data_IF_546294986110
#
_entry.id   IF_546294986110
#
_cell.length_a   1.000
_cell.length_b   1.000
_cell.length_c   1.000
_cell.angle_alpha   90.00
_cell.angle_beta   90.00
_cell.angle_gamma   90.00
#
_symmetry.space_group_name_H-M   'P 1'
#
loop_
_entity.id
_entity.type
_entity.pdbx_description
1 polymer ?
#
# COMPACT_ATOMS: atom_id res chain seq x y z
N UNK A 1 -29.43 5.48 -23.40
CA UNK A 1 -27.95 5.33 -22.23
C UNK A 1 -27.08 5.28 -23.30
N UNK A 2 -26.26 5.99 -23.08
CA UNK A 2 -24.68 5.76 -23.70
C UNK A 2 -23.90 5.49 -22.98
N UNK A 3 -24.07 4.84 -22.20
CA UNK A 3 -22.54 4.50 -20.80
C UNK A 3 -23.07 3.01 -21.04
N UNK A 4 -23.69 2.41 -21.61
CA UNK A 4 -24.42 0.89 -21.75
C UNK A 4 -23.16 0.32 -22.88
N UNK A 5 -22.67 0.92 -23.95
CA UNK A 5 -21.79 0.66 -24.68
C UNK A 5 -20.58 0.38 -23.65
N UNK A 6 -20.22 1.08 -22.91
CA UNK A 6 -18.98 1.51 -22.39
C UNK A 6 -19.14 0.04 -21.27
N UNK A 7 -20.10 -0.02 -20.44
CA UNK A 7 -20.32 -1.01 -19.58
C UNK A 7 -19.90 -2.75 -19.91
N UNK A 8 -20.32 -2.93 -21.16
CA UNK A 8 -20.05 -3.93 -22.21
C UNK A 8 -18.46 -4.36 -22.20
N UNK A 9 -18.21 -3.29 -22.95
CA UNK A 9 -16.74 -3.09 -23.15
C UNK A 9 -15.16 -3.26 -22.04
N UNK A 10 -16.17 -2.37 -20.89
CA UNK A 10 -15.10 -3.10 -19.40
C UNK A 10 -14.47 -3.88 -18.80
N UNK A 11 -15.26 -4.69 -18.82
CA UNK A 11 -14.75 -5.95 -18.71
C UNK A 11 -13.54 -6.63 -19.53
N UNK A 12 -13.62 -6.50 -20.53
CA UNK A 12 -12.40 -6.73 -21.46
C UNK A 12 -10.99 -5.76 -21.24
N UNK A 13 -11.22 -4.82 -20.34
CA UNK A 13 -10.52 -3.83 -20.90
C UNK A 13 -9.30 -4.45 -19.41
N UNK A 14 -7.84 -4.05 -19.72
CA UNK A 14 -6.28 -4.31 -18.99
C UNK A 14 -6.95 -3.08 -17.71
N UNK A 15 -6.58 -2.93 -16.33
CA UNK A 15 -6.04 -2.50 -15.12
C UNK A 15 -5.36 -1.69 -15.29
N UNK A 16 -5.75 -0.24 -16.07
CA UNK A 16 -4.84 0.74 -16.43
C UNK A 16 -5.59 1.55 -16.20
N UNK A 17 -5.16 3.13 -16.22
CA UNK A 17 -5.42 4.64 -16.09
C UNK A 17 -6.72 4.60 -17.13
N UNK A 18 -6.54 4.00 -18.48
CA UNK A 18 -7.68 4.04 -19.29
C UNK A 18 -9.12 3.40 -18.79
N UNK A 19 -8.95 2.28 -18.33
CA UNK A 19 -10.39 1.36 -17.63
C UNK A 19 -10.82 2.40 -16.51
N UNK A 20 -10.11 3.05 -15.97
CA UNK A 20 -10.75 4.13 -14.60
C UNK A 20 -11.27 5.28 -15.25
N UNK A 21 -11.15 5.60 -16.63
CA UNK A 21 -11.73 7.06 -17.04
C UNK A 21 -13.14 6.17 -17.86
N UNK A 22 -12.89 5.18 -18.16
CA UNK A 22 -14.43 4.39 -18.47
C UNK A 22 -15.34 4.44 -17.55
N UNK A 23 -14.52 3.62 -16.45
CA UNK A 23 -15.49 3.08 -15.31
C UNK A 23 -16.14 4.84 -14.43
N UNK A 24 -14.87 5.40 -14.82
CA UNK A 24 -15.84 6.79 -14.11
C UNK A 24 -17.04 7.70 -15.56
N UNK A 25 -17.25 7.34 -16.17
CA UNK A 25 -18.13 7.73 -17.19
C UNK A 25 -19.90 6.62 -17.03
N UNK A 26 -19.44 5.72 -16.91
CA UNK A 26 -20.27 4.83 -15.98
C UNK A 26 -20.57 5.24 -14.91
N UNK A 27 -20.29 5.08 -14.10
CA UNK A 27 -20.70 5.83 -12.69
C UNK A 27 -21.26 7.68 -13.15
N UNK A 28 -20.59 8.28 -13.44
CA UNK A 28 -21.24 9.37 -13.94
C UNK A 28 -23.04 8.84 -15.04
N UNK A 29 -22.83 8.38 -15.35
CA UNK A 29 -24.03 7.92 -16.29
C UNK A 29 -25.40 6.82 -15.39
N UNK A 30 -24.65 6.15 -14.60
CA UNK A 30 -25.32 5.12 -13.51
C UNK A 30 -25.94 6.04 -12.44
N UNK A 31 -25.35 6.75 -12.36
CA UNK A 31 -25.73 8.09 -11.22
C UNK A 31 -27.04 9.12 -12.34
N UNK A 32 -26.83 9.33 -13.07
CA UNK A 32 -27.66 10.34 -13.80
C UNK A 32 -29.06 10.01 -13.85
N UNK A 33 -28.94 8.53 -14.08
CA UNK A 33 -30.23 7.86 -14.31
C UNK A 33 -30.79 7.06 -13.42
N UNK A 34 -29.74 6.99 -12.07
CA UNK A 34 -30.39 6.59 -10.60
C UNK A 34 -30.55 4.88 -11.39
N UNK A 35 -29.35 4.50 -11.98
CA UNK A 35 -29.16 2.95 -11.98
C UNK A 35 -28.58 2.21 -10.93
N UNK A 36 -29.14 1.68 -9.82
CA UNK A 36 -27.94 2.04 -8.63
C UNK A 36 -27.39 0.30 -9.39
N UNK A 37 -27.30 -0.79 -9.72
CA UNK A 37 -26.73 -2.08 -10.04
C UNK A 37 -26.19 -1.26 -10.85
N UNK A 38 -25.86 -1.00 -11.31
CA UNK A 38 -24.59 -0.64 -12.35
C UNK A 38 -23.83 0.43 -12.13
N UNK A 39 -24.26 1.74 -10.95
CA UNK A 39 -23.28 1.79 -10.09
C UNK A 39 -22.61 1.61 -9.05
N UNK A 40 -23.31 0.07 -8.63
CA UNK A 40 -22.41 -0.89 -7.78
C UNK A 40 -21.59 -1.18 -8.59
N UNK A 41 -21.46 -2.45 -9.37
CA UNK A 41 -20.55 -2.54 -10.35
C UNK A 41 -19.51 -1.99 -11.05
N UNK A 42 -19.83 -1.05 -11.20
CA UNK A 42 -18.56 0.24 -11.61
C UNK A 42 -17.98 0.77 -10.90
N UNK A 43 -18.41 0.94 -9.70
CA UNK A 43 -17.57 1.13 -8.59
C UNK A 43 -16.69 0.21 -7.71
N UNK A 44 -17.05 -1.11 -7.61
CA UNK A 44 -15.84 -2.06 -7.38
C UNK A 44 -15.04 -2.40 -8.58
N UNK A 45 -15.38 -2.57 -9.77
CA UNK A 45 -14.48 -2.63 -10.92
C UNK A 45 -13.54 -1.70 -10.25
N UNK A 46 -13.99 -0.27 -10.15
CA UNK A 46 -13.14 0.82 -9.71
C UNK A 46 -12.14 0.74 -9.16
N UNK A 47 -12.44 0.20 -8.04
CA UNK A 47 -11.34 0.18 -6.80
C UNK A 47 -10.64 -1.12 -6.98
N UNK A 48 -11.16 -2.32 -7.95
CA UNK A 48 -10.04 -3.70 -7.99
C UNK A 48 -9.18 -3.04 -9.03
N UNK A 49 -9.48 -2.03 -10.04
CA UNK A 49 -8.49 -1.57 -11.42
C UNK A 49 -7.47 -0.72 -10.69
N UNK A 50 -8.37 0.43 -9.67
CA UNK A 50 -7.10 1.34 -9.05
C UNK A 50 -6.02 0.65 -7.96
N UNK A 51 -7.09 -0.67 -7.40
CA UNK A 51 -5.51 -1.25 -6.56
C UNK A 51 -4.20 -1.47 -7.19
N UNK A 52 -4.66 -1.91 -8.73
CA UNK A 52 -3.23 -2.67 -10.24
C UNK A 52 -2.40 -0.97 -10.02
N UNK A 53 -3.26 -0.29 -10.86
CA UNK A 53 -3.25 1.20 -11.61
C UNK A 53 -2.10 2.07 -10.27
N UNK A 54 -3.01 2.39 -9.38
CA UNK A 54 -2.38 3.02 -8.52
C UNK A 54 -2.71 4.18 -8.28
N UNK A 55 -4.58 4.13 -7.83
CA UNK A 55 -5.20 5.40 -7.95
C UNK A 55 -5.39 5.27 -6.67
N UNK A 56 -5.31 4.94 -5.05
CA UNK A 56 -6.06 4.88 -4.11
C UNK A 56 -7.00 5.55 -3.44
N UNK A 57 -6.93 7.18 -4.05
CA UNK A 57 -7.88 8.19 -3.74
C UNK A 57 -9.33 7.68 -4.11
N UNK A 58 -9.47 7.14 -5.42
CA UNK A 58 -10.40 7.30 -6.44
C UNK A 58 -11.23 5.28 -5.52
N UNK A 59 -10.03 4.44 -4.86
CA UNK A 59 -10.76 3.62 -4.47
C UNK A 59 -11.76 3.91 -3.06
N UNK A 60 -10.93 5.27 -2.23
CA UNK A 60 -11.13 5.66 -0.86
C UNK A 60 -13.24 6.57 -1.42
N UNK A 61 -12.77 7.14 -2.72
CA UNK A 61 -14.13 7.51 -3.11
C UNK A 61 -15.08 6.64 -3.43
N UNK A 62 -14.92 5.49 -4.09
CA UNK A 62 -15.75 4.37 -4.60
C UNK A 62 -16.40 3.69 -3.50
N UNK A 63 -15.49 3.11 -2.45
CA UNK A 63 -15.64 2.64 -1.46
C UNK A 63 -16.22 3.19 0.01
N UNK A 64 -16.25 4.85 -0.28
CA UNK A 64 -17.62 5.68 0.81
C UNK A 64 -18.58 5.31 0.20
N UNK A 65 -18.79 5.52 -1.40
CA UNK A 65 -20.32 5.34 -1.67
C UNK A 65 -21.34 3.78 -1.21
N UNK A 66 -20.32 2.89 -1.47
CA UNK A 66 -20.64 1.20 -1.39
C UNK A 66 -20.98 1.06 -0.53
N UNK A 67 -19.83 1.54 1.00
CA UNK A 67 -20.49 0.95 2.49
C UNK A 67 -21.09 2.14 2.98
N UNK A 68 -21.36 3.36 2.50
CA UNK A 68 -23.04 4.08 2.50
C UNK A 68 -23.93 3.42 2.18
N UNK A 69 -23.87 2.70 1.25
CA UNK A 69 -25.22 2.08 0.66
C UNK A 69 -25.87 0.76 0.86
N UNK A 70 -24.35 0.45 1.26
CA UNK A 70 -24.36 -1.15 2.48
C UNK A 70 -25.06 -1.09 3.56
N UNK A 71 -24.93 0.06 4.51
CA UNK A 71 -25.13 0.51 5.92
C UNK A 71 -26.56 1.18 5.49
N UNK A 72 -27.13 1.72 4.43
CA UNK A 72 -28.93 2.30 4.15
C UNK A 72 -29.51 1.13 4.38
N UNK A 73 -30.45 0.92 5.47
CA UNK A 73 -31.39 -0.25 5.23
C UNK A 73 -32.73 0.13 4.91
N UNK A 74 -32.64 1.24 4.40
CA UNK A 74 -33.70 1.62 2.90
C UNK A 74 -33.22 0.76 2.20
N UNK A 75 -32.31 0.76 1.42
CA UNK A 75 -32.14 0.29 0.23
C UNK A 75 -32.32 -1.24 0.30
N UNK A 76 -33.01 -1.46 -1.25
CA UNK A 76 -32.92 -2.58 -1.88
C UNK A 76 -32.10 -3.16 -2.95
N UNK A 77 -30.80 -2.54 -2.80
CA UNK A 77 -29.59 -2.72 -3.66
C UNK A 77 -28.76 -3.35 -2.66
N UNK A 78 -28.47 -4.58 -3.41
CA UNK A 78 -27.50 -5.79 -3.10
C UNK A 78 -26.10 -5.74 -3.05
N UNK A 79 -25.61 -5.58 -1.96
CA UNK A 79 -23.93 -5.48 -2.27
C UNK A 79 -23.27 -6.89 -1.43
N UNK A 80 -22.63 -7.80 -1.71
CA UNK A 80 -22.30 -8.33 -1.14
C UNK A 80 -20.75 -8.21 0.26
N UNK A 81 -21.50 -8.45 1.37
CA UNK A 81 -20.92 -7.99 2.96
C UNK A 81 -19.29 -8.35 2.66
N UNK A 82 -19.31 -9.50 2.12
CA UNK A 82 -17.86 -11.00 1.90
C UNK A 82 -16.84 -9.74 1.71
N UNK A 83 -16.83 -9.53 -0.02
CA UNK A 83 -16.40 -8.39 -1.46
C UNK A 83 -16.06 -7.07 -0.41
N UNK A 84 -16.80 -6.68 -0.33
CA UNK A 84 -16.75 -5.13 0.47
C UNK A 84 -15.86 -5.19 1.58
N UNK A 85 -15.83 -5.89 2.16
CA UNK A 85 -14.70 -5.73 3.80
C UNK A 85 -13.87 -6.12 3.27
N UNK A 86 -13.33 -7.32 2.50
CA UNK A 86 -12.36 -7.63 1.75
C UNK A 86 -11.62 -6.46 1.05
N UNK A 87 -12.31 -5.52 0.51
CA UNK A 87 -12.31 -4.18 -0.03
C UNK A 87 -12.03 -3.04 1.43
N UNK A 88 -12.39 -3.22 2.23
CA UNK A 88 -12.65 -2.24 3.04
C UNK A 88 -10.60 -2.55 3.97
N UNK A 89 -10.56 -3.92 3.96
CA UNK A 89 -8.94 -4.10 4.49
C UNK A 89 -8.12 -3.33 3.41
N UNK A 90 -7.98 -3.60 2.30
CA UNK A 90 -6.95 -2.88 1.06
C UNK A 90 -7.16 -1.38 1.71
N UNK A 91 -8.74 -0.53 1.50
CA UNK A 91 -8.73 0.53 1.54
C UNK A 91 -8.21 1.06 3.13
N UNK A 92 -8.29 0.60 3.95
CA UNK A 92 -8.13 0.93 5.77
C UNK A 92 -6.24 0.72 5.67
N UNK A 93 -5.67 0.22 5.39
CA UNK A 93 -4.08 -0.61 4.82
C UNK A 93 -3.64 1.05 4.18
N UNK A 94 -4.21 1.81 2.91
CA UNK A 94 -3.61 2.79 2.50
C UNK A 94 -3.96 4.56 3.14
N UNK A 95 -4.94 4.12 3.69
CA UNK A 95 -5.65 5.46 4.07
C UNK A 95 -4.02 6.17 5.29
N UNK A 96 -3.18 5.45 5.90
CA UNK A 96 -2.08 5.80 6.25
C UNK A 96 -1.13 6.82 5.44
N UNK A 97 -1.08 6.57 4.06
CA UNK A 97 0.10 6.81 3.23
C UNK A 97 -0.65 8.04 2.75
N UNK A 98 -1.78 8.82 2.88
CA UNK A 98 -2.31 9.90 2.94
C UNK A 98 -1.67 11.26 3.44
N UNK A 99 -0.75 12.26 3.55
CA UNK A 99 -0.37 13.26 4.17
C UNK A 99 -1.17 14.42 4.50
N UNK A 100 -2.88 14.06 3.72
CA UNK A 100 -3.99 14.94 4.48
C UNK A 100 -4.80 14.35 5.43
N UNK A 101 -4.77 13.25 5.26
CA UNK A 101 -5.76 12.62 6.31
C UNK A 101 -4.85 12.89 7.68
N UNK A 102 -5.84 12.98 8.35
CA UNK A 102 -5.42 13.47 10.08
C UNK A 102 -5.09 11.77 10.62
N UNK A 103 -4.67 11.94 12.07
CA UNK A 103 -4.54 10.57 12.36
C UNK A 103 -5.62 10.59 13.81
N UNK A 104 -7.10 11.41 13.40
CA UNK A 104 -8.29 11.59 14.16
C UNK A 104 -8.59 10.30 13.32
N UNK A 105 -8.72 10.76 11.88
CA UNK A 105 -9.42 10.06 10.53
C UNK A 105 -9.48 8.68 10.64
N UNK A 106 -7.80 8.57 10.87
CA UNK A 106 -7.31 7.09 10.57
C UNK A 106 -7.58 6.81 11.70
N UNK A 107 -7.29 6.47 12.70
CA UNK A 107 -7.85 6.22 14.06
C UNK A 107 -9.23 5.26 13.91
N UNK A 108 -10.39 6.57 13.26
CA UNK A 108 -11.62 6.31 13.22
C UNK A 108 -12.04 5.47 12.30
N UNK A 109 -11.18 5.36 11.25
CA UNK A 109 -11.81 4.90 10.05
C UNK A 109 -11.55 2.61 10.58
N UNK A 110 -10.13 2.87 11.57
CA UNK A 110 -9.53 2.16 11.81
C UNK A 110 -11.03 0.71 12.68
N UNK A 111 -11.20 1.63 13.47
CA UNK A 111 -12.14 1.72 14.47
C UNK A 111 -13.65 1.31 14.11
N UNK A 112 -14.25 1.83 13.20
CA UNK A 112 -15.20 1.29 11.80
C UNK A 112 -15.25 0.44 11.61
N UNK A 113 -14.22 0.02 10.36
CA UNK A 113 -13.63 -1.45 10.25
C UNK A 113 -13.92 -2.29 11.27
N UNK A 114 -12.97 -1.95 12.76
CA UNK A 114 -13.58 -3.21 13.97
C UNK A 114 -14.95 -3.30 14.32
N UNK A 115 -16.38 -2.56 14.61
CA UNK A 115 -17.28 -2.23 14.71
C UNK A 115 -17.89 -3.14 13.80
N UNK A 116 -17.64 -3.06 12.70
CA UNK A 116 -18.51 -3.56 11.47
C UNK A 116 -18.00 -5.39 11.28
N UNK A 117 -16.41 -5.50 11.32
CA UNK A 117 -16.50 -7.09 11.33
C UNK A 117 -16.25 -7.70 12.65
N UNK A 118 -16.86 -6.97 13.43
CA UNK A 118 -17.61 -7.39 15.25
C UNK A 118 -19.15 -7.54 15.01
N UNK A 119 -19.92 -6.52 13.72
CA UNK A 119 -21.02 -7.18 13.68
C UNK A 119 -21.32 -8.25 12.86
N UNK A 120 -20.92 -8.46 11.85
CA UNK A 120 -20.51 -9.39 11.29
C UNK A 120 -19.93 -10.86 11.33
N UNK A 121 -19.66 -11.00 12.29
CA UNK A 121 -18.81 -12.07 13.48
C UNK A 121 -17.65 -12.69 12.61
N UNK A 122 -16.85 -11.40 11.53
CA UNK A 122 -15.74 -11.85 11.29
C UNK A 122 -14.29 -11.23 12.09
N UNK A 123 -13.58 -12.60 11.76
CA UNK A 123 -12.06 -12.56 13.02
C UNK A 123 -11.77 -11.13 13.01
N UNK A 124 -11.28 -10.37 13.88
CA UNK A 124 -10.58 -9.74 13.80
C UNK A 124 -8.91 -9.70 13.43
N UNK A 125 -8.55 -10.90 13.09
CA UNK A 125 -7.14 -11.26 12.50
C UNK A 125 -6.71 -10.34 11.61
N UNK A 126 -7.74 -9.70 10.42
CA UNK A 126 -7.23 -8.88 9.56
C UNK A 126 -6.97 -7.79 9.89
N UNK A 127 -8.34 -7.30 11.01
CA UNK A 127 -8.32 -5.81 11.84
C UNK A 127 -6.68 -5.82 12.15
N UNK A 128 -6.39 -6.86 13.04
CA UNK A 128 -5.09 -6.23 13.64
C UNK A 128 -3.87 -6.29 12.67
N UNK A 129 -3.68 -7.07 11.72
CA UNK A 129 -3.00 -6.78 10.51
C UNK A 129 -3.09 -5.29 10.25
N UNK A 130 -4.01 -4.84 9.74
CA UNK A 130 -4.07 -3.34 9.33
C UNK A 130 -3.69 -2.52 10.05
N UNK A 131 -3.99 -2.56 11.26
CA UNK A 131 -3.58 -1.59 12.44
C UNK A 131 -2.24 -1.81 12.64
N UNK A 132 -1.46 -2.91 12.71
CA UNK A 132 0.25 -3.38 12.92
C UNK A 132 0.90 -2.57 11.58
N UNK A 133 0.23 -2.50 10.14
CA UNK A 133 0.80 -2.07 9.58
C UNK A 133 0.46 -0.74 9.19
N UNK A 134 -0.29 0.42 9.83
CA UNK A 134 -0.65 1.50 10.10
C UNK A 134 0.22 2.14 11.22
N UNK A 135 0.45 1.34 11.96
CA UNK A 135 1.45 1.71 12.93
C UNK A 135 2.79 1.76 12.63
N UNK A 136 3.07 0.55 11.54
CA UNK A 136 4.87 0.99 11.17
C UNK A 136 4.44 2.32 9.92
N UNK A 137 3.83 2.77 9.54
CA UNK A 137 3.36 3.24 8.51
C UNK A 137 3.37 4.62 9.49
N UNK A 138 3.22 4.76 10.62
CA UNK A 138 3.06 6.14 11.20
C UNK A 138 4.43 5.94 12.14
N UNK A 139 5.10 4.84 12.32
CA UNK A 139 6.60 5.18 12.90
C UNK A 139 6.53 4.72 14.41
N UNK A 140 5.50 3.82 14.80
CA UNK A 140 4.75 4.11 16.43
C UNK A 140 5.04 2.08 16.77
N UNK A 141 6.81 1.94 16.80
CA UNK A 141 7.51 0.82 17.10
C UNK A 141 6.20 0.23 18.25
N UNK A 142 6.07 0.60 19.31
CA UNK A 142 5.29 0.17 20.74
C UNK A 142 3.72 -0.58 20.37
N UNK A 143 3.26 0.40 19.60
CA UNK A 143 1.59 0.06 18.96
C UNK A 143 2.06 -1.34 17.67
N UNK A 144 2.75 -1.24 16.91
CA UNK A 144 2.74 -2.37 16.21
C UNK A 144 3.50 -3.44 16.79
N UNK A 145 4.31 -3.28 17.86
CA UNK A 145 4.76 -4.79 18.66
C UNK A 145 3.15 -5.21 19.28
N UNK A 146 2.43 -4.34 19.84
CA UNK A 146 1.30 -4.93 20.95
C UNK A 146 0.05 -5.32 19.86
N UNK A 147 0.19 -5.07 18.57
CA UNK A 147 -1.34 -4.90 17.50
C UNK A 147 -0.68 -6.31 16.95
N UNK A 148 1.31 -6.58 16.53
CA UNK A 148 1.46 -7.89 16.04
C UNK A 148 1.10 -9.11 16.79
N UNK A 149 1.37 -9.06 18.27
CA UNK A 149 0.97 -9.62 19.38
C UNK A 149 -0.51 -10.42 18.89
N UNK A 150 -1.66 -9.62 19.01
CA UNK A 150 -2.94 -9.80 18.62
C UNK A 150 -3.17 -10.05 17.31
N UNK A 151 -2.75 -9.62 16.54
CA UNK A 151 -2.27 -10.35 15.03
C UNK A 151 -2.00 -11.64 15.12
N UNK A 152 -1.24 -11.95 15.29
CA UNK A 152 -0.26 -13.62 15.60
C UNK A 152 -1.53 -14.49 16.08
N UNK A 153 -2.13 -13.95 17.49
CA UNK A 153 -2.58 -15.02 18.41
C UNK A 153 -4.57 -15.22 18.05
N UNK A 154 -4.72 -14.18 16.96
CA UNK A 154 -6.06 -14.55 16.66
C UNK A 154 -6.25 -15.16 15.84
N UNK A 155 -7.66 -16.44 15.59
CA UNK A 155 -7.82 -16.93 14.67
C UNK A 155 -7.99 -17.01 13.34
N UNK A 156 -7.41 -17.24 12.49
CA UNK A 156 -7.87 -16.79 10.55
C UNK A 156 -9.36 -17.23 10.62
N UNK A 157 -10.21 -16.40 9.20
CA UNK A 157 -11.01 -16.85 8.43
C UNK A 157 -10.77 -16.76 7.05
N UNK A 158 -12.09 -16.69 7.11
CA UNK A 158 -11.98 -16.37 4.87
C UNK A 158 -11.73 -15.02 4.93
N UNK A 159 -11.58 -14.39 5.23
CA UNK A 159 -11.11 -12.36 5.40
C UNK A 159 -9.97 -12.85 5.71
N UNK A 160 -9.01 -13.46 5.49
CA UNK A 160 -7.36 -13.79 6.18
C UNK A 160 -6.64 -13.87 4.40
N UNK A 161 -6.00 -13.06 3.85
CA UNK A 161 -4.91 -12.56 2.85
C UNK A 161 -3.96 -14.22 2.84
N UNK A 162 -3.66 -14.35 1.31
CA UNK A 162 -2.86 -15.60 1.09
C UNK A 162 -1.85 -15.52 1.72
N UNK A 163 -1.48 -17.29 2.41
CA UNK A 163 -0.43 -17.36 3.47
C UNK A 163 0.72 -16.71 2.69
N UNK A 164 1.23 -16.20 1.75
CA UNK A 164 2.40 -15.58 1.22
C UNK A 164 2.42 -13.78 1.33
N UNK A 165 1.12 -13.51 0.93
CA UNK A 165 0.54 -11.71 1.77
C UNK A 165 1.41 -11.79 3.00
N UNK A 166 0.57 -12.48 3.60
CA UNK A 166 0.38 -12.29 5.51
C UNK A 166 1.93 -13.05 5.79
N UNK A 167 2.91 -13.98 5.45
CA UNK A 167 4.26 -14.09 5.38
C UNK A 167 5.04 -12.71 4.71
N UNK A 168 4.31 -12.46 3.79
CA UNK A 168 5.65 -10.77 3.75
C UNK A 168 5.15 -9.61 4.31
N UNK A 169 4.02 -9.41 5.35
CA UNK A 169 3.52 -8.18 6.19
C UNK A 169 4.10 -8.98 7.59
N UNK A 170 4.63 -10.03 7.50
CA UNK A 170 4.95 -10.64 8.85
C UNK A 170 6.48 -10.22 8.73
N UNK A 171 7.78 -10.25 7.83
CA UNK A 171 8.55 -10.26 7.15
C UNK A 171 8.58 -8.81 7.34
N UNK A 172 8.00 -7.81 6.96
CA UNK A 172 8.00 -6.43 7.14
C UNK A 172 7.94 -6.08 8.37
N UNK A 173 6.93 -6.23 9.19
CA UNK A 173 7.09 -5.83 10.79
C UNK A 173 8.60 -6.43 11.34
N UNK A 174 8.89 -7.65 11.02
CA UNK A 174 10.59 -7.93 11.66
C UNK A 174 11.50 -6.68 11.14
N UNK A 175 11.49 -6.45 9.88
CA UNK A 175 12.45 -5.59 9.30
C UNK A 175 12.27 -4.32 10.10
N UNK A 176 10.70 -3.20 10.31
CA UNK A 176 10.61 -2.52 11.11
C UNK A 176 11.20 -2.52 12.53
N UNK A 177 10.81 -3.16 13.01
CA UNK A 177 11.22 -3.64 14.45
C UNK A 177 13.19 -4.19 14.59
N UNK A 178 13.81 -4.04 13.73
CA UNK A 178 14.58 -4.13 13.29
C UNK A 178 15.43 -5.93 13.94
N UNK A 179 14.60 -7.04 13.84
CA UNK A 179 14.39 -8.00 14.34
C UNK A 179 15.10 -8.83 13.04
N UNK A 180 16.37 -8.57 12.16
CA UNK A 180 16.24 -8.91 10.84
C UNK A 180 16.70 -10.28 11.00
N UNK A 181 17.33 -11.15 11.96
CA UNK A 181 16.97 -12.59 11.79
C UNK A 181 15.99 -12.96 11.89
N UNK A 182 14.88 -12.91 12.47
CA UNK A 182 13.40 -13.35 12.56
C UNK A 182 12.98 -13.02 10.88
N UNK A 183 12.86 -11.76 10.47
CA UNK A 183 12.54 -11.33 9.00
C UNK A 183 13.71 -12.48 8.12
N UNK A 184 14.86 -12.51 8.17
CA UNK A 184 15.36 -13.57 7.30
C UNK A 184 15.02 -15.37 7.53
N UNK A 185 14.58 -15.30 8.75
CA UNK A 185 13.92 -16.55 8.38
C UNK A 185 12.44 -16.92 8.19
N UNK A 186 11.81 -15.68 8.64
CA UNK A 186 10.21 -15.71 7.56
C UNK A 186 10.23 -15.61 7.06
N UNK A 187 10.80 -14.65 5.43
CA UNK A 187 11.37 -14.83 4.69
C UNK A 187 11.52 -16.48 3.26
N UNK A 188 12.22 -17.00 3.94
CA UNK A 188 12.48 -18.05 3.51
C UNK A 188 11.48 -19.12 2.75
N UNK A 189 10.51 -19.39 3.12
CA UNK A 189 9.45 -19.90 2.42
C UNK A 189 8.59 -19.16 1.09
N UNK A 190 8.83 -18.17 1.12
CA UNK A 190 8.80 -17.06 -0.17
C UNK A 190 9.84 -17.29 -1.35
N UNK A 191 10.94 -17.19 -1.32
CA UNK A 191 12.02 -17.25 -1.85
C UNK A 191 12.10 -18.77 -2.37
N UNK A 192 11.53 -19.75 -1.49
CA UNK A 192 11.95 -20.90 -1.82
C UNK A 192 10.66 -21.61 -2.95
N UNK A 193 9.84 -20.36 -3.17
CA UNK A 193 8.38 -20.81 -4.57
C UNK A 193 8.15 -21.69 -3.72
N UNK A 194 8.27 -21.82 -2.69
CA UNK A 194 6.87 -23.31 -1.95
C UNK A 194 5.45 -22.07 -1.37
N UNK A 195 5.27 -21.03 -2.01
CA UNK A 195 4.08 -19.83 -1.94
C UNK A 195 3.97 -18.98 -3.17
N UNK A 196 2.96 -19.33 -4.01
CA UNK A 196 2.83 -18.52 -4.97
C UNK A 196 1.89 -17.86 -4.61
N UNK A 197 2.00 -16.18 -5.13
CA UNK A 197 1.19 -15.35 -5.46
C UNK A 197 1.56 -14.19 -6.32
N UNK A 198 0.52 -13.16 -6.80
CA UNK A 198 0.97 -12.49 -7.93
C UNK A 198 1.85 -11.24 -7.67
N UNK A 199 1.83 -10.55 -6.32
CA UNK A 199 2.36 -9.93 -5.67
C UNK A 199 3.55 -10.17 -4.57
N UNK A 200 3.61 -11.45 -4.33
CA UNK A 200 4.68 -11.89 -3.34
C UNK A 200 5.55 -12.41 -4.50
N UNK A 201 6.58 -12.39 -4.84
CA UNK A 201 8.01 -12.07 -4.22
C UNK A 201 8.46 -10.42 -4.20
N UNK A 202 7.76 -9.54 -5.49
CA UNK A 202 8.03 -7.70 -5.42
C UNK A 202 7.61 -7.06 -4.04
N UNK A 203 7.05 -7.43 -3.68
CA UNK A 203 6.97 -6.58 -2.11
C UNK A 203 8.30 -7.14 -0.69
N UNK A 204 8.61 -8.36 -0.90
CA UNK A 204 9.74 -9.43 -0.14
C UNK A 204 11.19 -8.48 -0.48
N UNK A 205 11.03 -8.45 -1.84
CA UNK A 205 13.02 -8.52 -2.10
C UNK A 205 13.15 -6.54 -1.08
N UNK A 206 12.42 -5.75 -1.32
CA UNK A 206 12.55 -4.54 -1.14
C UNK A 206 13.22 -5.01 0.32
N UNK A 207 12.79 -5.02 0.93
CA UNK A 207 12.93 -5.64 2.84
C UNK A 207 14.06 -5.95 3.20
N UNK A 208 14.21 -6.94 2.26
CA UNK A 208 15.07 -8.08 2.76
C UNK A 208 16.64 -7.89 1.81
N UNK A 209 16.62 -7.18 0.86
CA UNK A 209 17.63 -6.42 0.65
C UNK A 209 18.60 -5.91 2.02
N UNK A 210 17.80 -4.42 2.61
CA UNK A 210 17.66 -4.07 3.61
C UNK A 210 18.50 -5.31 4.87
N UNK A 211 18.03 -5.95 5.33
CA UNK A 211 17.99 -7.11 6.25
C UNK A 211 18.73 -7.91 5.92
N UNK A 212 18.96 -8.67 4.61
CA UNK A 212 20.65 -8.95 4.48
C UNK A 212 21.53 -8.01 4.49
N UNK A 213 21.61 -7.08 4.10
CA UNK A 213 22.86 -5.85 4.29
C UNK A 213 23.13 -5.35 5.97
N UNK A 214 22.33 -5.79 7.00
CA UNK A 214 21.94 -5.61 8.43
C UNK A 214 23.16 -6.77 8.74
N UNK A 215 22.44 -8.03 8.34
CA UNK A 215 23.19 -9.15 8.83
C UNK A 215 24.18 -9.22 7.92
N UNK A 216 25.49 -8.69 7.13
CA UNK A 216 26.59 -8.83 6.83
C UNK A 216 26.52 -9.77 5.42
N UNK A 217 25.41 -9.94 4.92
CA UNK A 217 25.13 -11.44 4.09
C UNK A 217 24.81 -10.23 2.78
N UNK A 218 25.99 -9.44 2.31
CA UNK A 218 26.45 -8.47 0.73
C UNK A 218 25.47 -9.63 -0.33
N UNK A 219 26.19 -10.45 -0.33
CA UNK A 219 25.45 -11.43 -1.62
C UNK A 219 24.44 -11.65 -1.57
N UNK A 220 23.21 -12.27 -0.91
CA UNK A 220 21.75 -12.34 -0.79
C UNK A 220 21.47 -10.73 -0.56
N UNK A 221 21.85 -9.99 -0.08
CA UNK A 221 21.55 -8.57 -0.54
C UNK A 221 21.36 -7.74 -1.74
N UNK A 222 22.57 -8.18 -2.93
CA UNK A 222 22.43 -7.99 -3.94
C UNK A 222 21.95 -9.01 -4.73
N UNK A 223 21.57 -10.26 -4.52
CA UNK A 223 20.66 -10.97 -5.24
C UNK A 223 19.21 -10.18 -5.11
N UNK A 224 18.84 -9.75 -4.12
CA UNK A 224 17.16 -9.34 -3.64
C UNK A 224 17.17 -7.87 -4.59
N UNK A 225 18.38 -7.38 -4.81
CA UNK A 225 17.86 -5.90 -5.65
C UNK A 225 18.25 -6.57 -6.95
N UNK A 226 18.79 -7.00 -7.37
CA UNK A 226 19.19 -8.28 -9.00
C UNK A 226 17.48 -8.83 -9.44
N UNK A 227 16.91 -9.38 -8.30
CA UNK A 227 15.61 -10.18 -8.62
C UNK A 227 14.49 -9.19 -8.60
N UNK A 228 14.47 -7.89 -7.47
CA UNK A 228 13.35 -7.19 -7.14
C UNK A 228 13.56 -5.90 -8.34
N UNK A 229 14.67 -5.21 -8.53
CA UNK A 229 14.16 -4.36 -9.24
C UNK A 229 13.30 -4.29 -10.26
N UNK A 230 13.65 -5.50 -11.17
CA UNK A 230 13.03 -5.58 -12.65
C UNK A 230 11.31 -5.82 -12.53
N UNK A 231 11.32 -5.93 -11.42
CA UNK A 231 9.70 -6.57 -10.93
C UNK A 231 9.02 -5.08 -10.39
N UNK A 232 9.84 -3.99 -10.11
CA UNK A 232 9.00 -2.97 -9.97
C UNK A 232 9.33 -1.60 -9.83
N UNK A 233 10.48 -1.96 -10.90
CA UNK A 233 10.42 -0.51 -11.87
C UNK A 233 9.41 0.19 -12.72
N UNK A 234 9.24 1.09 -12.39
CA UNK A 234 8.28 1.85 -13.29
C UNK A 234 6.58 1.86 -13.19
N UNK A 235 6.57 0.93 -11.70
CA UNK A 235 5.13 0.76 -11.31
C UNK A 235 4.86 1.47 -9.68
N UNK A 236 3.63 2.32 -10.01
CA UNK A 236 3.11 2.94 -9.01
C UNK A 236 2.62 2.69 -7.94
N UNK A 237 2.12 1.68 -8.08
CA UNK A 237 1.91 0.78 -7.20
C UNK A 237 2.93 -0.32 -6.20
N UNK A 238 4.23 -0.19 -6.42
CA UNK A 238 5.25 -1.10 -6.05
C UNK A 238 6.43 0.05 -5.53
N UNK A 239 6.24 1.56 -5.22
CA UNK A 239 7.16 2.63 -4.62
C UNK A 239 7.67 2.15 -3.61
N UNK A 240 7.14 2.01 -2.67
CA UNK A 240 7.58 1.29 -1.30
C UNK A 240 9.05 0.47 -1.67
N UNK A 241 8.75 -0.87 -2.33
CA UNK A 241 9.83 -1.95 -2.30
C UNK A 241 10.82 -1.16 -3.37
N UNK A 242 10.64 -0.20 -4.23
CA UNK A 242 11.31 0.48 -5.22
C UNK A 242 12.51 1.22 -4.25
N UNK A 243 11.45 2.59 -3.44
CA UNK A 243 12.57 2.81 -2.62
C UNK A 243 13.76 2.69 -1.51
N UNK A 244 12.68 1.23 -0.79
CA UNK A 244 13.80 0.21 -0.07
C UNK A 244 14.95 -0.22 -0.80
N UNK A 245 14.64 -0.64 -2.05
CA UNK A 245 16.26 -1.22 -3.13
C UNK A 245 16.90 -0.12 -3.48
N UNK A 246 16.05 1.17 -3.74
CA UNK A 246 17.30 2.69 -3.47
C UNK A 246 18.15 2.10 -2.86
N UNK A 247 17.29 2.63 -1.04
CA UNK A 247 18.28 2.88 -0.13
C UNK A 247 18.98 2.14 0.04
N UNK A 248 19.19 0.81 -0.63
CA UNK A 248 20.43 -0.50 -0.43
C UNK A 248 21.51 0.07 -1.41
N UNK A 249 21.11 0.31 -2.61
CA UNK A 249 22.09 1.21 -3.38
C UNK A 249 22.67 2.24 -2.69
N UNK A 250 21.95 3.16 -2.44
CA UNK A 250 22.38 4.16 -1.56
C UNK A 250 23.79 3.65 -0.71
N UNK A 251 23.28 3.02 0.50
CA UNK A 251 24.19 2.30 1.73
C UNK A 251 24.86 1.22 1.22
N UNK A 252 25.07 1.00 -0.42
CA UNK A 252 26.27 0.32 -0.24
C UNK A 252 27.10 0.87 -1.92
N UNK A 253 26.93 2.52 -1.60
CA UNK A 253 27.83 3.14 -2.22
C UNK A 253 27.40 2.88 -3.62
N UNK A 254 26.51 1.95 -4.11
CA UNK A 254 26.23 2.26 -6.03
C UNK A 254 25.70 3.05 -6.77
N UNK A 255 26.38 4.23 -6.38
CA UNK A 255 25.47 5.92 -6.81
C UNK A 255 25.14 6.20 -8.35
N UNK A 256 26.08 5.14 -8.97
CA UNK A 256 25.71 5.23 -10.74
C UNK A 256 24.11 4.72 -10.75
N UNK A 257 24.53 3.34 -9.80
CA UNK A 257 23.12 2.79 -10.73
C UNK A 257 22.15 3.74 -9.74
N UNK A 258 22.18 3.99 -8.69
CA UNK A 258 21.15 4.74 -7.54
C UNK A 258 20.74 5.68 -8.03
N UNK A 259 21.59 6.83 -9.56
CA UNK A 259 20.79 7.87 -10.31
C UNK A 259 20.31 7.20 -11.54
N UNK A 260 20.62 6.05 -11.66
CA UNK A 260 20.17 5.52 -12.99
C UNK A 260 18.50 4.97 -12.45
N UNK A 261 18.31 4.75 -10.67
CA UNK A 261 17.18 4.37 -10.62
C UNK A 261 16.06 5.25 -10.29
N UNK A 262 16.92 6.63 -9.67
CA UNK A 262 16.30 7.68 -9.61
C UNK A 262 15.49 8.70 -10.96
N UNK A 263 16.33 8.44 -12.10
CA UNK A 263 16.20 9.21 -13.05
C UNK A 263 15.02 8.29 -14.28
N UNK A 264 14.66 7.26 -14.04
CA UNK A 264 14.14 6.09 -14.45
C UNK A 264 12.86 6.38 -14.23
N UNK A 265 12.52 6.80 -12.80
CA UNK A 265 11.30 6.90 -11.69
C UNK A 265 10.99 7.93 -11.20
N UNK A 266 11.53 9.03 -11.36
CA UNK A 266 11.20 10.33 -10.65
C UNK A 266 9.62 10.62 -10.72
N UNK A 267 9.34 10.71 -12.56
CA UNK A 267 8.25 10.92 -13.00
C UNK A 267 7.18 10.03 -12.88
N UNK A 268 7.49 8.87 -12.71
CA UNK A 268 6.12 7.71 -11.52
C UNK A 268 6.25 8.38 -10.27
N UNK A 269 6.91 8.40 -9.20
CA UNK A 269 6.95 8.94 -8.29
C UNK A 269 6.23 9.94 -8.29
N UNK A 270 7.28 11.10 -8.73
CA UNK A 270 6.37 12.78 -8.33
C UNK A 270 4.90 12.30 -9.19
N UNK A 271 3.99 11.30 -9.65
CA UNK A 271 2.33 11.22 -9.73
C UNK A 271 1.39 10.27 -9.32
N UNK A 272 2.60 9.84 -8.34
CA UNK A 272 1.54 9.08 -7.26
C UNK A 272 0.87 9.85 -6.18
N UNK A 273 -0.58 9.20 -5.66
CA UNK A 273 -1.09 9.88 -4.68
C UNK A 273 -1.08 10.01 -3.03
N UNK A 274 -0.31 9.00 -2.78
CA UNK A 274 0.74 8.55 -1.65
C UNK A 274 1.58 9.55 -1.33
N UNK A 275 1.28 10.32 -0.12
CA UNK A 275 2.31 10.95 0.17
C UNK A 275 3.39 10.22 0.49
N UNK A 276 3.14 9.07 1.63
CA UNK A 276 4.15 8.20 2.19
C UNK A 276 4.69 7.06 1.21
N UNK A 277 4.30 6.99 0.19
CA UNK A 277 4.85 6.00 -1.21
C UNK A 277 5.77 6.78 -2.00
N UNK A 278 5.89 8.79 -2.27
CA UNK A 278 6.28 9.16 -2.36
C UNK A 278 7.57 9.39 -1.80
N UNK A 279 7.45 9.91 -0.33
CA UNK A 279 8.61 10.12 0.78
C UNK A 279 9.23 8.90 0.82
N UNK A 280 8.97 7.33 0.87
CA UNK A 280 9.99 6.79 0.94
C UNK A 280 10.95 6.55 -0.06
N UNK A 281 10.16 6.61 -1.20
CA UNK A 281 11.28 6.79 -2.46
C UNK A 281 12.34 7.58 -2.01
N UNK A 282 12.13 9.60 -2.12
CA UNK A 282 12.05 10.37 -1.69
C UNK A 282 13.55 10.38 -0.90
N UNK A 283 13.37 10.04 0.41
CA UNK A 283 14.03 9.81 1.48
C UNK A 283 15.26 8.79 1.30
N UNK A 284 15.21 7.62 0.39
CA UNK A 284 15.94 7.14 0.05
C UNK A 284 17.19 7.77 -1.30
N UNK A 285 16.86 8.53 -1.94
CA UNK A 285 16.95 9.33 -3.05
C UNK A 285 17.84 10.68 -2.14
N UNK A 286 17.25 11.31 -1.24
CA UNK A 286 18.06 12.33 -0.70
C UNK A 286 19.71 12.81 -0.47
N UNK A 287 20.47 11.31 -0.27
CA UNK A 287 21.76 11.70 -0.33
C UNK A 287 22.21 12.16 -1.07
N UNK A 288 21.54 11.83 -2.43
CA UNK A 288 22.25 12.29 -3.86
C UNK A 288 21.55 13.01 -4.45
N UNK A 289 20.72 14.08 -3.89
CA UNK A 289 20.21 15.44 -4.69
C UNK A 289 21.49 16.72 -4.48
N UNK A 290 21.30 17.18 -6.11
CA UNK A 290 22.36 18.05 -5.70
C UNK A 290 21.21 19.26 -5.39
N UNK A 291 21.64 20.13 -4.34
CA UNK A 291 20.93 20.96 -3.45
C UNK A 291 20.76 22.28 -4.19
N UNK A 292 21.47 22.19 -5.59
CA UNK A 292 20.83 23.73 -6.33
C UNK A 292 19.88 23.01 -7.34
N UNK A 293 20.36 22.84 -8.41
CA UNK A 293 19.28 21.64 -9.48
C UNK A 293 18.32 21.25 -8.72
N UNK A 294 17.97 20.56 -7.77
CA UNK A 294 16.90 19.29 -7.20
C UNK A 294 16.70 20.30 -5.83
N UNK A 295 16.65 21.57 -5.85
CA UNK A 295 15.64 22.01 -4.87
C UNK A 295 14.16 21.75 -4.60
N UNK A 296 13.79 21.70 -5.74
CA UNK A 296 12.69 21.33 -5.34
C UNK A 296 12.28 19.65 -4.88
N UNK A 297 12.73 18.79 -4.95
CA UNK A 297 12.98 17.59 -4.22
C UNK A 297 13.32 17.62 -3.46
N UNK A 298 14.08 18.55 -2.35
CA UNK A 298 14.54 18.47 -1.51
C UNK A 298 13.58 18.90 -0.68
N UNK A 299 12.94 19.90 -1.23
CA UNK A 299 12.16 20.81 -0.14
C UNK A 299 10.41 20.05 0.21
N UNK A 300 10.61 19.09 -1.16
CA UNK A 300 8.99 18.05 -1.07
C UNK A 300 9.98 16.99 -0.11
N UNK A 301 10.95 16.58 -0.16
CA UNK A 301 11.52 15.40 0.57
C UNK A 301 11.20 16.12 2.09
N UNK A 302 11.61 17.10 2.50
CA UNK A 302 11.49 17.62 4.15
C UNK A 302 10.58 18.16 4.57
N UNK A 303 9.82 18.45 3.50
CA UNK A 303 7.81 19.79 3.68
C UNK A 303 7.71 17.78 3.92
N UNK A 304 7.44 16.65 3.43
CA UNK A 304 6.42 15.65 3.47
C UNK A 304 7.30 14.71 4.70
N UNK A 305 8.47 14.46 5.19
CA UNK A 305 8.99 14.33 6.54
C UNK A 305 8.47 15.04 7.85
N UNK A 306 8.09 16.57 7.40
CA UNK A 306 7.70 16.74 8.74
C UNK A 306 6.23 16.70 8.96
N UNK A 307 5.80 16.59 8.12
CA UNK A 307 4.12 16.11 8.17
C UNK A 307 4.20 15.07 8.05
N UNK A 308 4.60 14.37 7.94
CA UNK A 308 4.22 12.89 8.25
C UNK A 308 4.33 12.77 9.94
N UNK A 309 5.74 13.66 10.01
CA UNK A 309 5.79 13.55 11.78
C UNK A 309 5.22 14.06 12.45
N UNK A 310 4.93 15.77 12.52
CA UNK A 310 4.18 16.24 12.74
C UNK A 310 2.34 15.49 13.04
N UNK A 311 2.01 14.82 12.02
CA UNK A 311 1.13 14.08 12.28
C UNK A 311 0.85 13.20 13.00
N UNK A 312 1.95 12.33 12.96
CA UNK A 312 1.92 10.92 13.57
C UNK A 312 2.76 11.51 15.41
N UNK A 313 3.01 12.20 15.37
CA UNK A 313 3.56 12.86 17.22
C UNK A 313 4.28 12.46 17.49
N UNK A 314 5.72 12.15 16.14
CA UNK A 314 6.97 11.20 16.52
C UNK A 314 8.22 11.96 16.00
N UNK A 315 9.31 11.78 15.77
CA UNK A 315 10.47 11.99 14.60
C UNK A 315 11.16 11.27 13.50
N UNK A 316 9.99 9.64 13.64
CA UNK A 316 10.37 8.43 12.92
C UNK A 316 10.81 8.74 11.42
N UNK A 317 10.39 9.60 10.53
CA UNK A 317 10.54 9.93 9.13
C UNK A 317 11.89 10.76 9.35
N UNK A 318 11.82 11.91 10.24
CA UNK A 318 12.93 12.55 10.81
C UNK A 318 14.27 12.09 10.63
N UNK A 319 14.15 11.05 11.52
CA UNK A 319 15.49 10.03 11.66
C UNK A 319 16.11 9.17 10.72
N UNK A 320 15.05 8.81 9.62
CA UNK A 320 15.31 8.24 8.33
C UNK A 320 15.80 9.00 7.38
N UNK A 321 15.75 10.51 7.60
CA UNK A 321 16.55 11.62 6.56
C UNK A 321 17.78 11.90 6.95
N UNK A 322 18.65 11.40 8.19
CA UNK A 322 19.87 11.56 8.42
C UNK A 322 20.88 10.34 7.81
#
# INVERSE_FOLDING_TARGET
>A
MDYLNDLESVWGMDDTPEKIKVLERIIAGADLYNNIDDGIEAREMLIDTCLTAGFPKKQLQAFSWLIKKWEDKDSDAYIDTEDLFWKYKWISEHVPTFDEVSKAQIDGLLNDMKVKFEQENYSLRPYYKVCTLAAIRMGDVEKAKELFKKWSNTKADFLNDCPACEKNDQVFYYCFIKDYETAKKTAKPIFGGKQRCTEVPHLTYGNMALAYLALGDEKMAQECFDKGYPLVKKQISLLPPLGQLLKYLVLTKQTKKAREVIDTNLETVLKAEGGLDRLIFLQAAYPLFDREKEADLVEMTEALTAKFDARNGNSYYQDLLK
#
